data_IF_172116306512
#
_entry.id   IF_172116306512
#
_cell.length_a   1.000
_cell.length_b   1.000
_cell.length_c   1.000
_cell.angle_alpha   90.00
_cell.angle_beta   90.00
_cell.angle_gamma   90.00
#
_symmetry.space_group_name_H-M   'P 1'
#
loop_
_entity.id
_entity.type
_entity.pdbx_description
1 polymer ?
#
# COMPACT_ATOMS: atom_id res chain seq x y z
N UNK A 1 32.92 13.10 -45.66
CA UNK A 1 31.78 12.45 -44.19
C UNK A 1 31.55 13.46 -43.32
N UNK A 2 30.12 13.68 -42.93
CA UNK A 2 29.96 14.98 -42.27
C UNK A 2 30.09 13.91 -40.29
N UNK A 3 30.49 15.51 -39.81
CA UNK A 3 30.31 15.07 -38.04
C UNK A 3 29.28 15.48 -37.54
N UNK A 4 28.42 14.68 -37.42
CA UNK A 4 27.59 15.46 -36.53
C UNK A 4 27.71 15.48 -34.87
N UNK A 5 27.83 16.38 -34.39
CA UNK A 5 27.73 16.65 -32.90
C UNK A 5 26.86 16.38 -32.09
N UNK A 6 26.92 15.18 -31.42
CA UNK A 6 25.67 15.59 -30.02
C UNK A 6 26.50 15.70 -28.92
N UNK A 7 25.81 17.52 -28.79
CA UNK A 7 26.31 18.12 -27.75
C UNK A 7 24.84 17.74 -26.53
N UNK A 8 25.65 17.01 -25.51
CA UNK A 8 24.29 16.42 -24.30
C UNK A 8 24.04 17.85 -23.63
N UNK A 9 22.48 17.99 -24.03
CA UNK A 9 22.20 19.17 -23.49
C UNK A 9 22.24 18.79 -21.59
N UNK A 10 22.86 19.58 -21.00
CA UNK A 10 22.97 19.62 -19.19
C UNK A 10 21.53 19.89 -19.29
N UNK A 11 20.43 19.05 -18.69
CA UNK A 11 19.45 19.67 -18.30
C UNK A 11 19.58 19.53 -17.09
N UNK A 12 20.03 20.99 -16.00
CA UNK A 12 19.92 21.24 -14.69
C UNK A 12 18.91 21.20 -14.53
N UNK A 13 17.95 19.73 -13.55
CA UNK A 13 16.86 20.05 -12.85
C UNK A 13 16.89 21.01 -11.79
N UNK A 14 16.31 21.71 -12.10
CA UNK A 14 16.43 22.62 -11.10
C UNK A 14 14.89 22.45 -10.08
N UNK A 15 15.17 21.69 -9.63
CA UNK A 15 13.98 20.84 -8.22
C UNK A 15 14.44 22.19 -7.22
N UNK A 16 12.81 23.15 -7.76
CA UNK A 16 12.24 24.02 -6.44
C UNK A 16 12.11 22.85 -5.18
N UNK A 17 12.40 23.29 -4.15
CA UNK A 17 12.57 23.11 -3.45
C UNK A 17 10.60 22.81 -2.95
N UNK A 18 10.39 21.50 -2.57
CA UNK A 18 9.14 21.16 -2.52
C UNK A 18 8.94 21.62 -1.13
N UNK A 19 7.77 22.01 -1.01
CA UNK A 19 7.53 22.74 0.58
C UNK A 19 7.18 21.66 1.22
N UNK A 20 7.62 21.55 2.14
CA UNK A 20 7.21 20.04 3.07
C UNK A 20 5.79 20.15 3.45
N UNK A 21 4.97 19.99 3.66
CA UNK A 21 3.53 19.24 3.88
C UNK A 21 3.38 20.25 5.56
N UNK A 22 4.17 20.38 6.91
CA UNK A 22 4.43 20.83 7.70
C UNK A 22 4.69 22.47 7.32
N UNK A 23 5.71 22.63 6.44
CA UNK A 23 6.13 24.21 6.23
C UNK A 23 4.45 25.15 5.61
N UNK A 24 3.92 23.99 4.75
CA UNK A 24 2.53 24.49 4.07
C UNK A 24 1.62 24.84 4.71
N UNK A 25 1.36 23.66 5.88
CA UNK A 25 0.19 23.59 7.00
C UNK A 25 0.91 25.05 7.85
N UNK A 26 2.07 25.39 8.61
CA UNK A 26 2.53 26.10 9.31
C UNK A 26 2.33 27.79 8.72
N UNK A 27 2.71 28.01 7.32
CA UNK A 27 2.16 29.35 6.53
C UNK A 27 0.69 29.66 6.23
N UNK A 28 0.34 28.45 6.36
CA UNK A 28 -1.08 28.50 6.21
C UNK A 28 -1.94 28.84 7.55
N UNK A 29 -2.08 28.50 8.44
CA UNK A 29 -2.08 28.53 9.95
C UNK A 29 -1.25 30.08 10.29
N UNK A 30 -0.10 30.31 10.08
CA UNK A 30 0.07 32.06 9.93
C UNK A 30 -0.73 32.90 9.47
N UNK A 31 -0.89 32.95 7.74
CA UNK A 31 -2.20 33.70 7.41
C UNK A 31 -3.48 33.55 7.75
N UNK A 32 -3.86 32.57 7.78
CA UNK A 32 -5.19 32.66 8.59
C UNK A 32 -5.36 33.29 9.98
N UNK A 33 -4.18 33.25 11.14
CA UNK A 33 -4.10 34.10 12.08
C UNK A 33 -4.11 35.51 11.68
N UNK A 34 -3.31 35.55 10.89
CA UNK A 34 -3.18 37.29 9.94
C UNK A 34 -4.79 37.77 9.56
N UNK A 35 -5.26 37.01 8.70
CA UNK A 35 -6.72 37.28 8.53
C UNK A 35 -7.45 37.79 9.47
N UNK A 36 -7.37 36.46 10.90
CA UNK A 36 -8.48 36.64 11.93
C UNK A 36 -8.37 38.19 12.40
N UNK A 37 -6.85 38.35 12.97
CA UNK A 37 -6.18 39.51 13.23
C UNK A 37 -6.87 40.77 12.65
N UNK A 38 -6.79 40.68 11.73
CA UNK A 38 -7.08 42.24 10.39
C UNK A 38 -8.66 41.96 11.00
N UNK A 39 -9.79 40.94 10.80
CA UNK A 39 -10.58 40.98 10.66
C UNK A 39 -11.34 41.58 12.03
N UNK A 40 -10.79 40.63 13.10
CA UNK A 40 -11.48 41.32 14.48
C UNK A 40 -11.05 43.10 14.78
N UNK A 41 -9.92 43.45 14.37
CA UNK A 41 -9.29 44.50 14.00
C UNK A 41 -10.51 45.72 13.59
N UNK A 42 -11.12 45.34 12.32
CA UNK A 42 -12.20 45.55 11.95
C UNK A 42 -13.39 45.99 12.79
N UNK A 43 -13.79 45.14 13.73
CA UNK A 43 -15.34 45.25 14.28
C UNK A 43 -14.69 46.45 15.64
N UNK A 44 -15.95 46.94 15.18
CA UNK A 44 -15.69 48.67 16.81
C UNK A 44 -16.11 48.19 17.91
N UNK A 45 -16.47 46.94 17.66
CA UNK A 45 -17.26 46.48 19.36
C UNK A 45 -17.14 44.79 19.61
N UNK A 46 -16.84 44.18 20.00
CA UNK A 46 -16.12 42.71 20.45
C UNK A 46 -17.09 41.87 20.69
N UNK A 47 -18.43 42.35 21.35
CA UNK A 47 -19.10 41.41 21.88
C UNK A 47 -20.70 42.49 21.98
N UNK A 48 -22.09 41.75 21.60
CA UNK A 48 -23.52 42.29 21.35
C UNK A 48 -23.52 42.64 22.87
N UNK A 49 -23.31 42.26 23.96
CA UNK A 49 -23.69 43.06 25.20
C UNK A 49 -22.63 44.45 25.35
N UNK A 50 -21.76 44.91 24.69
CA UNK A 50 -21.17 46.28 24.72
C UNK A 50 -22.27 46.97 23.96
N UNK A 51 -22.86 46.28 22.99
CA UNK A 51 -23.39 47.35 21.81
C UNK A 51 -24.75 47.66 22.38
N UNK A 52 -25.41 46.73 23.29
CA UNK A 52 -26.31 47.10 23.98
C UNK A 52 -26.13 47.93 25.08
N UNK A 53 -25.45 47.72 26.13
CA UNK A 53 -24.60 48.47 27.09
C UNK A 53 -24.59 50.52 26.70
N UNK A 54 -24.04 50.50 25.55
CA UNK A 54 -23.90 51.47 24.49
C UNK A 54 -25.33 52.09 24.28
N UNK A 55 -25.84 51.35 23.94
CA UNK A 55 -27.72 51.86 23.32
C UNK A 55 -28.41 52.46 24.11
N UNK A 56 -28.09 51.71 25.42
CA UNK A 56 -28.80 51.97 26.68
C UNK A 56 -28.29 53.58 27.59
N UNK A 57 -27.34 53.36 27.21
CA UNK A 57 -26.33 54.85 27.83
C UNK A 57 -26.87 55.89 26.68
N UNK A 58 -26.73 55.47 25.62
CA UNK A 58 -27.73 56.87 24.79
C UNK A 58 -28.96 57.07 24.96
N UNK A 59 -29.73 56.15 25.08
CA UNK A 59 -30.86 56.14 25.25
C UNK A 59 -31.42 56.96 26.70
N UNK A 60 -30.67 56.88 27.93
CA UNK A 60 -30.95 57.28 28.83
C UNK A 60 -30.54 59.03 29.28
N UNK A 61 -29.18 59.34 27.90
CA UNK A 61 -28.75 60.45 27.79
C UNK A 61 -29.77 61.06 27.02
N UNK A 62 -30.27 61.14 25.93
CA UNK A 62 -31.40 61.53 25.20
C UNK A 62 -33.23 61.42 26.15
N UNK A 63 -33.13 60.60 27.13
CA UNK A 63 -34.17 60.81 28.14
C UNK A 63 -34.01 62.18 29.07
N UNK A 64 -32.67 62.17 29.46
CA UNK A 64 -32.78 63.33 30.90
C UNK A 64 -32.29 64.30 30.28
N UNK A 65 -31.37 64.86 29.39
CA UNK A 65 -31.26 65.84 28.96
C UNK A 65 -32.13 66.42 27.66
N UNK A 66 -31.61 67.60 27.51
CA UNK A 66 -32.17 68.72 26.76
C UNK A 66 -31.46 68.96 25.64
N UNK A 67 -31.27 68.08 24.78
CA UNK A 67 -30.34 68.45 23.47
C UNK A 67 -30.59 69.81 22.32
N UNK A 68 -29.90 70.11 21.49
CA UNK A 68 -30.82 70.49 20.18
C UNK A 68 -30.87 69.71 19.40
N UNK A 69 -31.51 69.77 18.54
CA UNK A 69 -32.11 68.53 17.40
C UNK A 69 -31.11 68.42 16.52
N UNK A 70 -29.96 69.52 16.36
CA UNK A 70 -28.62 68.35 15.50
C UNK A 70 -27.81 67.67 16.42
N UNK A 71 -28.02 67.38 17.63
CA UNK A 71 -27.36 67.20 18.50
C UNK A 71 -27.90 65.95 19.10
N UNK A 72 -29.50 65.70 19.11
CA UNK A 72 -30.54 64.90 19.35
C UNK A 72 -30.33 63.53 17.92
N UNK A 73 -30.32 64.18 16.78
CA UNK A 73 -30.15 63.25 15.74
C UNK A 73 -28.94 62.68 15.32
N UNK A 74 -27.57 62.79 15.92
CA UNK A 74 -26.43 62.60 15.90
C UNK A 74 -26.91 61.18 16.87
N UNK A 75 -27.48 61.35 17.93
CA UNK A 75 -27.26 60.31 18.94
C UNK A 75 -28.38 59.37 18.61
N UNK A 76 -29.56 59.76 17.65
CA UNK A 76 -30.06 58.71 17.04
C UNK A 76 -28.88 57.77 15.72
N UNK A 77 -28.70 58.15 15.10
CA UNK A 77 -27.84 57.61 14.38
C UNK A 77 -27.45 56.90 14.33
N UNK A 78 -26.19 57.24 15.92
CA UNK A 78 -25.19 56.28 16.34
C UNK A 78 -26.14 55.10 16.67
N UNK A 79 -27.22 55.13 17.60
CA UNK A 79 -27.87 53.97 18.20
C UNK A 79 -28.48 53.19 16.79
N UNK A 80 -28.74 53.78 15.71
CA UNK A 80 -28.94 52.97 14.45
C UNK A 80 -28.13 52.15 13.89
N UNK A 81 -26.75 53.11 13.79
CA UNK A 81 -25.30 52.47 13.50
C UNK A 81 -25.09 51.10 14.39
N UNK A 82 -25.24 51.41 16.06
CA UNK A 82 -25.31 50.19 16.93
C UNK A 82 -25.95 49.29 16.38
N UNK A 83 -27.34 49.54 16.38
CA UNK A 83 -28.41 48.19 16.51
C UNK A 83 -27.62 47.49 14.50
N UNK A 84 -27.24 48.14 13.86
CA UNK A 84 -26.68 47.68 12.56
C UNK A 84 -25.71 46.72 13.37
N UNK A 85 -25.09 46.70 13.79
CA UNK A 85 -23.18 46.53 14.23
C UNK A 85 -23.41 45.03 14.88
N UNK A 86 -24.58 44.79 15.74
CA UNK A 86 -25.31 43.79 16.14
C UNK A 86 -25.18 42.23 14.94
N UNK A 87 -26.52 42.97 14.16
CA UNK A 87 -26.51 42.11 13.23
C UNK A 87 -24.98 41.77 12.35
N UNK A 88 -23.80 42.61 12.18
CA UNK A 88 -22.80 41.92 11.34
C UNK A 88 -22.23 40.85 12.49
N UNK A 89 -21.44 41.45 13.56
CA UNK A 89 -20.92 40.77 14.78
C UNK A 89 -21.65 39.40 14.62
N UNK A 90 -23.46 39.10 14.90
CA UNK A 90 -23.69 37.45 14.72
C UNK A 90 -23.24 37.29 13.99
N UNK A 91 -23.39 37.49 12.26
CA UNK A 91 -22.81 37.02 11.66
C UNK A 91 -21.06 36.77 11.14
N UNK A 92 -20.59 37.17 11.64
CA UNK A 92 -18.81 36.99 12.07
C UNK A 92 -19.20 35.82 13.22
N UNK A 93 -19.94 35.80 14.48
CA UNK A 93 -19.48 34.88 15.42
C UNK A 93 -19.85 33.21 14.91
N UNK A 94 -20.85 33.50 13.60
CA UNK A 94 -21.76 32.68 12.82
C UNK A 94 -20.44 31.85 11.81
N UNK A 95 -20.07 32.80 11.24
CA UNK A 95 -18.94 32.40 10.40
C UNK A 95 -17.39 32.12 10.98
N UNK A 96 -17.10 32.23 12.14
CA UNK A 96 -15.58 32.20 12.89
C UNK A 96 -16.51 30.38 13.22
N UNK A 97 -17.38 30.06 13.98
CA UNK A 97 -18.28 28.91 14.49
C UNK A 97 -18.03 28.01 13.16
N UNK A 98 -18.08 28.52 12.34
CA UNK A 98 -18.43 27.30 10.96
C UNK A 98 -16.58 27.90 10.56
N UNK A 99 -15.94 28.01 10.27
CA UNK A 99 -14.51 28.00 10.20
C UNK A 99 -14.41 27.18 10.62
N UNK A 100 -14.17 26.94 12.08
CA UNK A 100 -13.95 26.15 13.60
C UNK A 100 -13.84 24.62 12.99
N UNK A 101 -15.01 24.53 12.62
CA UNK A 101 -16.26 23.11 12.39
C UNK A 101 -15.91 22.47 11.15
N UNK A 102 -14.90 23.69 10.13
CA UNK A 102 -14.72 23.33 8.93
C UNK A 102 -12.80 22.75 9.09
N UNK A 103 -11.99 23.41 10.15
CA UNK A 103 -10.47 22.95 10.58
C UNK A 103 -11.33 22.02 11.24
N UNK A 104 -12.01 21.45 12.12
CA UNK A 104 -11.94 20.00 12.73
C UNK A 104 -11.99 19.34 11.41
N UNK A 105 -13.36 19.53 10.63
CA UNK A 105 -13.58 18.57 9.79
C UNK A 105 -12.21 17.84 9.05
N UNK A 106 -11.45 18.64 8.55
CA UNK A 106 -10.13 18.92 7.62
C UNK A 106 -9.10 18.53 8.91
N UNK A 107 -8.98 18.38 9.61
CA UNK A 107 -7.78 17.45 10.98
C UNK A 107 -8.29 16.06 10.50
N UNK A 108 -9.48 15.62 10.64
CA UNK A 108 -10.51 14.55 10.19
C UNK A 108 -9.83 13.70 9.31
N UNK A 109 -10.42 14.42 8.01
CA UNK A 109 -10.13 13.75 6.91
C UNK A 109 -8.37 13.64 6.66
N UNK A 110 -7.49 14.43 7.42
CA UNK A 110 -6.41 14.75 6.70
C UNK A 110 -6.00 12.90 7.42
N UNK A 111 -6.66 12.90 8.99
CA UNK A 111 -5.88 11.96 9.77
C UNK A 111 -6.34 10.54 9.31
N UNK A 112 -7.93 10.22 8.61
CA UNK A 112 -8.42 9.50 7.83
C UNK A 112 -7.39 8.96 6.72
N UNK A 113 -7.71 10.32 5.73
CA UNK A 113 -6.36 9.67 4.68
C UNK A 113 -5.06 9.12 5.18
N UNK A 114 -4.92 10.05 6.27
CA UNK A 114 -3.09 9.30 7.07
C UNK A 114 -3.35 7.20 6.99
N UNK A 115 -4.12 7.18 7.77
CA UNK A 115 -5.01 6.08 8.09
C UNK A 115 -4.83 4.85 6.63
N UNK A 116 -5.36 5.43 5.85
CA UNK A 116 -5.51 4.81 4.61
C UNK A 116 -4.47 4.43 3.92
N UNK A 117 -3.91 5.54 3.47
CA UNK A 117 -2.21 5.57 3.17
C UNK A 117 -1.45 4.03 4.05
N UNK A 118 -1.47 4.63 5.22
CA UNK A 118 -0.96 3.44 6.16
C UNK A 118 -1.26 1.84 5.88
N UNK A 119 -2.47 1.61 5.95
CA UNK A 119 -3.10 0.66 5.00
C UNK A 119 -2.64 0.19 3.83
N UNK A 120 -2.65 1.00 3.23
CA UNK A 120 -2.55 0.72 1.87
C UNK A 120 -0.89 0.36 1.44
N UNK A 121 -0.01 0.92 2.07
CA UNK A 121 1.21 0.43 2.26
C UNK A 121 1.44 -0.94 2.88
N UNK A 122 1.04 -0.96 3.83
CA UNK A 122 1.37 -2.47 4.84
C UNK A 122 0.49 -3.87 3.78
N UNK A 123 -0.28 -3.43 2.99
CA UNK A 123 -0.92 -4.16 1.83
C UNK A 123 0.22 -4.66 0.86
N UNK A 124 0.32 -3.51 0.54
CA UNK A 124 2.06 -3.38 -0.78
C UNK A 124 2.94 -4.39 -0.19
N UNK A 125 3.34 -3.87 1.06
CA UNK A 125 4.57 -4.78 1.59
C UNK A 125 3.95 -6.78 1.91
N UNK A 126 2.61 -6.73 2.01
CA UNK A 126 2.24 -7.88 2.11
C UNK A 126 2.28 -9.16 0.92
N UNK A 127 1.39 -8.07 0.05
CA UNK A 127 1.47 -8.56 -1.45
C UNK A 127 2.79 -8.84 -2.18
N UNK A 128 3.93 -7.71 -2.22
CA UNK A 128 5.55 -8.22 -2.55
C UNK A 128 5.94 -9.62 -1.49
N UNK A 129 5.52 -9.73 -0.21
CA UNK A 129 6.10 -11.18 0.41
C UNK A 129 5.11 -12.31 -0.49
N UNK A 130 4.05 -11.91 -0.56
CA UNK A 130 3.01 -13.11 -1.33
C UNK A 130 3.72 -13.43 -2.53
N UNK A 131 4.49 -12.33 -3.43
CA UNK A 131 5.03 -12.54 -4.61
C UNK A 131 6.44 -13.19 -4.77
N UNK A 132 6.80 -13.14 -3.78
CA UNK A 132 8.39 -13.68 -3.63
C UNK A 132 7.80 -15.45 -3.18
N UNK A 133 6.88 -15.90 -1.93
CA UNK A 133 6.92 -16.76 -1.88
C UNK A 133 6.02 -17.78 -3.03
N UNK A 134 5.37 -17.18 -3.37
CA UNK A 134 4.78 -17.60 -5.19
C UNK A 134 5.75 -18.25 -6.02
N UNK A 135 7.17 -17.31 -6.17
CA UNK A 135 8.17 -17.57 -7.29
C UNK A 135 8.84 -18.33 -6.49
N UNK A 136 9.08 -18.62 -5.38
CA UNK A 136 9.51 -19.86 -4.77
C UNK A 136 8.82 -21.20 -5.24
N UNK A 137 7.97 -21.24 -4.84
CA UNK A 137 6.66 -22.48 -5.07
C UNK A 137 7.55 -22.47 -6.64
N UNK A 138 6.90 -21.30 -7.06
CA UNK A 138 6.99 -22.08 -8.96
C UNK A 138 8.43 -22.40 -9.31
N UNK A 139 9.22 -22.07 -8.37
CA UNK A 139 11.15 -22.88 -8.70
C UNK A 139 10.67 -24.57 -8.11
N UNK A 140 10.42 -24.45 -7.17
CA UNK A 140 10.39 -26.05 -6.70
C UNK A 140 9.47 -26.74 -7.04
N UNK A 141 8.41 -26.69 -7.82
CA UNK A 141 7.15 -27.38 -8.33
C UNK A 141 8.39 -27.58 -10.05
N UNK A 142 9.05 -26.31 -10.41
CA UNK A 142 9.88 -26.68 -11.28
C UNK A 142 10.71 -27.75 -11.38
N UNK A 143 11.68 -27.89 -10.21
CA UNK A 143 12.29 -28.90 -9.76
C UNK A 143 11.89 -30.13 -9.68
N UNK A 144 10.80 -30.05 -9.12
CA UNK A 144 10.27 -31.34 -8.89
C UNK A 144 9.77 -32.06 -10.06
N UNK A 145 8.96 -31.37 -10.88
CA UNK A 145 9.06 -32.08 -12.35
C UNK A 145 9.78 -32.37 -13.32
N UNK A 146 11.23 -31.75 -13.50
CA UNK A 146 12.52 -32.36 -13.88
C UNK A 146 12.84 -33.44 -12.89
N UNK A 147 12.40 -33.61 -11.78
CA UNK A 147 13.31 -34.45 -10.75
C UNK A 147 12.21 -36.30 -11.47
N UNK A 148 10.85 -35.43 -11.79
CA UNK A 148 9.67 -36.67 -12.29
C UNK A 148 10.37 -36.72 -13.56
N UNK A 149 10.59 -36.29 -14.76
CA UNK A 149 10.60 -36.71 -16.00
C UNK A 149 12.17 -37.13 -16.13
N UNK A 150 13.05 -37.25 -15.49
CA UNK A 150 13.98 -37.72 -14.81
C UNK A 150 13.69 -39.68 -14.61
N UNK A 151 13.17 -39.83 -13.38
CA UNK A 151 13.01 -40.93 -12.81
C UNK A 151 12.15 -41.57 -13.85
N UNK A 152 11.53 -40.73 -14.61
CA UNK A 152 10.11 -41.85 -15.79
C UNK A 152 10.91 -41.94 -17.17
N UNK A 153 12.20 -41.04 -17.74
CA UNK A 153 13.33 -41.48 -18.80
C UNK A 153 14.35 -42.64 -17.84
N UNK A 154 14.77 -42.78 -16.33
CA UNK A 154 14.87 -44.06 -15.97
C UNK A 154 14.66 -45.55 -15.72
N UNK A 155 13.46 -45.24 -15.04
CA UNK A 155 12.54 -46.43 -14.82
C UNK A 155 12.48 -47.10 -16.18
N UNK A 156 12.40 -47.26 -17.46
CA UNK A 156 12.11 -48.17 -18.25
C UNK A 156 13.88 -48.86 -18.74
N UNK A 157 14.76 -48.06 -18.41
CA UNK A 157 16.48 -48.45 -18.92
C UNK A 157 16.25 -49.37 -17.70
N UNK A 158 16.20 -49.07 -16.15
CA UNK A 158 16.33 -50.61 -15.21
C UNK A 158 15.24 -51.51 -15.31
N UNK A 159 13.98 -51.37 -16.11
CA UNK A 159 13.59 -52.53 -15.96
C UNK A 159 13.93 -53.40 -17.25
N UNK A 160 14.29 -52.85 -18.18
CA UNK A 160 15.09 -53.62 -19.73
C UNK A 160 16.33 -54.10 -18.44
N UNK A 161 17.39 -53.06 -17.82
CA UNK A 161 18.46 -54.20 -17.51
C UNK A 161 18.12 -55.33 -16.13
N UNK A 162 16.87 -55.28 -15.83
CA UNK A 162 16.39 -56.23 -14.92
C UNK A 162 16.39 -57.36 -15.42
N UNK A 163 14.80 -56.84 -16.83
CA UNK A 163 14.81 -58.29 -17.97
C UNK A 163 16.02 -58.98 -18.07
N UNK A 164 16.96 -58.18 -18.65
CA UNK A 164 17.71 -58.44 -19.47
C UNK A 164 18.84 -59.60 -18.52
N UNK A 165 19.17 -58.99 -17.18
CA UNK A 165 19.98 -60.24 -16.03
C UNK A 165 18.97 -61.08 -15.70
N UNK A 166 17.69 -61.20 -15.41
CA UNK A 166 16.87 -62.23 -15.12
C UNK A 166 16.92 -63.14 -16.57
N UNK A 167 17.13 -63.29 -17.74
CA UNK A 167 16.83 -63.67 -19.10
C UNK A 167 18.48 -64.53 -19.07
N UNK A 168 19.71 -63.81 -18.69
CA UNK A 168 21.05 -64.50 -18.56
C UNK A 168 21.06 -65.01 -17.29
N UNK A 169 20.73 -65.08 -16.45
CA UNK A 169 20.69 -65.58 -15.10
C UNK A 169 19.32 -67.69 -15.46
N UNK A 170 18.35 -67.54 -16.55
CA UNK A 170 17.55 -68.62 -16.34
C UNK A 170 18.59 -69.22 -17.66
N UNK A 171 19.44 -68.67 -18.46
CA UNK A 171 19.72 -69.41 -19.71
C UNK A 171 21.34 -69.94 -18.63
N UNK A 172 21.84 -69.47 -17.99
CA UNK A 172 22.68 -70.11 -17.35
C UNK A 172 22.57 -71.33 -16.63
N UNK A 173 21.04 -71.25 -15.82
CA UNK A 173 19.95 -72.09 -15.09
C UNK A 173 20.20 -73.31 -16.15
N UNK A 174 19.62 -72.94 -17.17
CA UNK A 174 19.04 -74.32 -18.59
C UNK A 174 19.98 -74.63 -18.90
N UNK A 175 21.65 -73.92 -19.39
CA UNK A 175 22.88 -74.52 -19.53
C UNK A 175 23.45 -75.06 -18.61
N UNK A 176 23.58 -75.22 -17.66
CA UNK A 176 23.32 -76.13 -16.06
C UNK A 176 22.91 -77.26 -15.88
N UNK A 177 21.55 -77.06 -16.43
CA UNK A 177 20.52 -78.19 -16.25
C UNK A 177 20.67 -79.54 -17.39
N UNK A 178 20.83 -78.88 -18.64
CA UNK A 178 21.11 -79.34 -19.99
C UNK A 178 22.91 -80.11 -19.72
N UNK A 179 24.23 -79.39 -19.05
CA UNK A 179 25.14 -80.26 -19.26
C UNK A 179 24.91 -81.46 -18.14
N UNK A 180 24.29 -81.25 -17.00
CA UNK A 180 24.05 -82.39 -16.33
C UNK A 180 23.39 -83.06 -17.12
N UNK A 181 22.53 -83.09 -17.81
CA UNK A 181 21.50 -84.02 -18.37
C UNK A 181 22.59 -85.29 -19.41
N UNK A 182 23.52 -84.10 -20.21
CA UNK A 182 24.54 -84.78 -21.19
C UNK A 182 25.41 -85.88 -20.31
N UNK A 183 26.12 -85.10 -18.96
CA UNK A 183 26.62 -86.19 -18.37
C UNK A 183 26.18 -87.09 -17.83
N UNK A 184 24.75 -87.31 -17.81
CA UNK A 184 23.75 -88.11 -17.03
C UNK A 184 24.12 -89.45 -17.85
N UNK A 185 23.62 -88.88 -19.25
CA UNK A 185 23.15 -89.66 -20.74
C UNK A 185 24.52 -90.24 -20.96
N UNK A 186 25.87 -89.97 -20.86
CA UNK A 186 27.13 -90.12 -21.25
C UNK A 186 27.09 -91.24 -19.97
N UNK A 187 26.78 -91.03 -18.83
CA UNK A 187 27.52 -92.09 -17.84
C UNK A 187 26.69 -93.40 -17.82
N UNK A 188 25.47 -93.21 -18.30
CA UNK A 188 24.26 -94.20 -18.58
C UNK A 188 25.01 -95.49 -20.13
N UNK A 189 25.40 -94.17 -20.92
CA UNK A 189 26.04 -95.38 -22.45
C UNK A 189 27.34 -95.74 -21.70
N UNK A 190 28.28 -95.31 -21.21
CA UNK A 190 29.26 -95.71 -20.26
C UNK A 190 28.57 -97.26 -19.82
N UNK A 191 28.41 -97.04 -18.24
CA UNK A 191 28.00 -98.23 -18.06
C UNK A 191 27.35 -99.40 -18.80
N UNK A 192 26.27 -99.24 -20.04
CA UNK A 192 25.94 -99.84 -21.21
C UNK A 192 26.92 -100.72 -21.69
N UNK A 193 27.40 -99.80 -22.09
CA UNK A 193 29.23 -100.18 -22.75
C UNK A 193 29.88 -101.24 -22.29
N UNK A 194 30.45 -100.86 -20.92
CA UNK A 194 31.20 -101.88 -19.74
C UNK A 194 30.36 -103.48 -19.70
N UNK A 195 28.92 -103.17 -19.49
CA UNK A 195 27.85 -104.59 -19.18
C UNK A 195 28.33 -105.30 -21.03
N UNK A 196 28.07 -104.62 -21.77
CA UNK A 196 28.58 -105.27 -23.17
C UNK A 196 30.07 -106.06 -23.21
N UNK A 197 31.04 -105.79 -22.60
CA UNK A 197 32.24 -105.81 -22.75
C UNK A 197 32.25 -106.95 -21.64
N UNK A 198 31.55 -107.15 -20.75
CA UNK A 198 31.55 -108.30 -19.60
C UNK A 198 30.90 -109.65 -19.96
N UNK A 199 30.09 -109.44 -21.51
CA UNK A 199 29.59 -110.48 -21.70
C UNK A 199 30.02 -111.02 -23.03
#
# INVERSE_FOLDING_TARGET
>A
MEKTETRAQDIGEMTEPQMTQAEFTDKMETHQAFIHGKSAELLRYHSVKQILDNIERLEYQLRNNNFKPREEQKILDEISMLQKSIRTLREYEAKQTENKKYRAERTRLIEERNNNYSKIRTLYAKEDEIKKEIAVLRGDISASRKSIDQLRQLRPKLEQEWTAQQRKLQAARNKRYEEKKRLRQEQIRERQEEKRKLW
#
